data_IF_234059229671
#
_entry.id   IF_234059229671
#
_cell.length_a   1.000
_cell.length_b   1.000
_cell.length_c   1.000
_cell.angle_alpha   90.00
_cell.angle_beta   90.00
_cell.angle_gamma   90.00
#
_symmetry.space_group_name_H-M   'P 1'
#
loop_
_entity.id
_entity.type
_entity.pdbx_description
1 polymer ?
#
# COMPACT_ATOMS: atom_id res chain seq x y z
N UNK A 1 23.90 15.22 -6.68
CA UNK A 1 24.33 16.53 -7.35
C UNK A 1 23.14 16.41 -7.85
N UNK A 2 22.02 16.21 -8.72
CA UNK A 2 21.35 16.84 -9.42
C UNK A 2 20.35 18.15 -8.99
N UNK A 3 20.96 18.67 -8.16
CA UNK A 3 19.96 19.57 -7.39
C UNK A 3 20.81 21.12 -7.55
N UNK A 4 22.24 21.06 -8.64
CA UNK A 4 22.59 22.18 -8.57
C UNK A 4 22.71 22.53 -10.17
N UNK A 5 22.74 21.85 -10.92
CA UNK A 5 22.63 21.99 -12.17
C UNK A 5 21.85 23.54 -13.04
N UNK A 6 22.24 24.07 -13.44
CA UNK A 6 22.01 25.56 -14.28
C UNK A 6 20.58 25.05 -14.81
N UNK A 7 19.50 25.20 -14.59
CA UNK A 7 17.97 25.34 -15.15
C UNK A 7 18.47 24.28 -16.16
N UNK A 8 19.19 24.46 -17.05
CA UNK A 8 18.90 23.68 -18.71
C UNK A 8 18.99 22.15 -18.84
N UNK A 9 19.93 21.73 -17.78
CA UNK A 9 20.12 20.73 -17.66
C UNK A 9 19.18 19.59 -17.22
N UNK A 10 18.54 20.00 -16.12
CA UNK A 10 16.79 19.74 -15.64
C UNK A 10 16.00 19.65 -16.82
N UNK A 11 16.04 20.32 -17.02
CA UNK A 11 14.24 20.18 -18.27
C UNK A 11 14.90 19.24 -19.21
N UNK A 12 16.02 19.31 -19.89
CA UNK A 12 16.06 18.17 -20.78
C UNK A 12 16.32 16.47 -20.17
N UNK A 13 16.80 16.61 -19.23
CA UNK A 13 16.59 15.22 -18.12
C UNK A 13 15.32 14.84 -18.26
N UNK A 14 14.34 15.96 -17.77
CA UNK A 14 12.61 15.59 -17.55
C UNK A 14 12.17 15.25 -18.73
N UNK A 15 12.78 15.79 -19.78
CA UNK A 15 11.63 15.91 -21.27
C UNK A 15 12.50 13.90 -21.69
N UNK A 16 14.02 13.63 -21.45
CA UNK A 16 14.08 11.80 -21.46
C UNK A 16 13.65 11.01 -20.57
N UNK A 17 13.18 11.07 -19.54
CA UNK A 17 12.34 10.71 -18.28
C UNK A 17 11.10 10.30 -18.89
N UNK A 18 10.44 11.54 -19.53
CA UNK A 18 9.08 11.49 -19.26
C UNK A 18 8.91 10.76 -21.09
N UNK A 19 9.62 11.10 -21.94
CA UNK A 19 9.58 9.90 -23.50
C UNK A 19 10.06 8.73 -23.20
N UNK A 20 10.87 8.29 -21.78
CA UNK A 20 11.60 7.11 -22.02
C UNK A 20 10.06 6.23 -21.20
N UNK A 21 9.51 7.10 -20.09
CA UNK A 21 8.01 6.59 -19.37
C UNK A 21 6.96 6.12 -20.93
N UNK A 22 6.77 6.90 -21.36
CA UNK A 22 5.78 7.07 -22.40
C UNK A 22 5.95 5.84 -23.18
N UNK A 23 7.12 6.01 -23.50
CA UNK A 23 7.58 4.19 -24.27
C UNK A 23 7.67 3.33 -23.72
N UNK A 24 7.79 3.30 -22.84
CA UNK A 24 7.41 1.69 -21.33
C UNK A 24 5.96 1.64 -21.06
N UNK A 25 5.49 2.74 -21.18
CA UNK A 25 3.60 2.83 -20.98
C UNK A 25 3.47 2.01 -22.34
N UNK A 26 3.94 2.36 -23.26
CA UNK A 26 3.40 2.02 -24.69
C UNK A 26 3.32 0.40 -24.95
N UNK A 27 4.79 0.30 -24.53
CA UNK A 27 5.29 -1.07 -24.58
C UNK A 27 4.76 -2.36 -23.66
N UNK A 28 4.08 -1.84 -22.38
CA UNK A 28 4.21 -3.00 -21.60
C UNK A 28 2.94 -3.07 -21.01
N UNK A 29 1.84 -1.73 -20.98
CA UNK A 29 0.68 -1.22 -20.89
C UNK A 29 -0.27 -1.90 -22.11
N UNK A 30 -1.29 -3.12 -21.62
CA UNK A 30 -2.16 -3.50 -22.59
C UNK A 30 -3.52 -3.30 -21.67
N UNK A 31 -4.78 -2.42 -22.71
CA UNK A 31 -6.01 -2.61 -22.40
C UNK A 31 -6.97 -3.02 -22.53
N UNK A 32 -7.68 -4.74 -22.39
CA UNK A 32 -8.54 -4.87 -22.59
C UNK A 32 -10.19 -4.33 -22.02
N UNK A 33 -11.23 -4.27 -23.04
CA UNK A 33 -12.42 -4.22 -22.42
C UNK A 33 -13.13 -5.10 -21.75
N UNK A 34 -13.45 -5.34 -20.99
CA UNK A 34 -14.24 -6.40 -20.33
C UNK A 34 -15.73 -6.22 -19.47
N UNK A 35 -17.00 -6.84 -19.81
CA UNK A 35 -17.99 -6.74 -19.45
C UNK A 35 -18.09 -6.61 -17.92
N UNK A 36 -18.35 -4.97 -17.52
CA UNK A 36 -18.83 -5.31 -15.97
C UNK A 36 -19.52 -5.81 -15.36
N UNK A 37 -20.07 -6.10 -14.13
CA UNK A 37 -21.21 -6.86 -13.40
C UNK A 37 -22.85 -6.00 -13.68
N UNK A 38 -22.48 -5.00 -13.99
CA UNK A 38 -23.70 -4.51 -14.55
C UNK A 38 -23.79 -4.21 -16.15
N UNK A 39 -23.28 -4.55 -17.02
CA UNK A 39 -23.54 -4.97 -18.17
C UNK A 39 -22.80 -3.60 -18.76
N UNK A 40 -22.01 -2.37 -18.14
CA UNK A 40 -21.12 -1.75 -18.80
C UNK A 40 -19.79 -2.28 -18.81
N UNK A 41 -18.73 -1.25 -20.10
CA UNK A 41 -17.76 -1.91 -20.42
C UNK A 41 -16.89 -1.43 -19.48
N UNK A 42 -15.82 -1.88 -18.91
CA UNK A 42 -14.59 -1.74 -18.05
C UNK A 42 -13.31 -2.27 -18.39
N UNK A 43 -12.73 -1.06 -18.67
CA UNK A 43 -11.05 -1.42 -19.00
C UNK A 43 -10.20 -1.94 -18.07
N UNK A 44 -9.73 -3.31 -18.18
CA UNK A 44 -9.42 -3.83 -17.58
C UNK A 44 -7.33 -3.87 -18.36
N UNK A 45 -6.82 -2.77 -17.23
CA UNK A 45 -5.12 -3.08 -17.68
C UNK A 45 -4.61 -4.17 -17.14
N UNK A 46 -3.40 -4.30 -18.33
CA UNK A 46 -2.37 -5.50 -17.49
C UNK A 46 -0.91 -4.64 -17.89
N UNK A 47 -0.39 -4.97 -17.16
CA UNK A 47 0.93 -4.83 -17.65
C UNK A 47 2.36 -5.73 -17.32
N UNK A 48 3.24 -6.19 -18.22
CA UNK A 48 4.25 -7.09 -18.71
C UNK A 48 5.62 -6.61 -17.47
N UNK A 49 5.83 -5.87 -17.13
CA UNK A 49 6.95 -5.57 -16.08
C UNK A 49 6.89 -3.97 -15.66
N UNK A 50 7.04 -3.39 -14.49
CA UNK A 50 7.25 -2.23 -14.04
C UNK A 50 7.79 -1.05 -15.08
N UNK A 51 7.19 -0.15 -15.13
CA UNK A 51 8.17 1.01 -15.23
C UNK A 51 9.64 1.36 -15.15
N UNK A 52 10.59 1.75 -15.58
CA UNK A 52 11.99 2.45 -14.50
C UNK A 52 11.76 3.25 -13.92
N UNK A 53 10.65 4.10 -13.95
CA UNK A 53 10.67 5.27 -13.44
C UNK A 53 10.03 4.61 -11.79
N UNK A 54 10.17 4.89 -10.81
CA UNK A 54 9.46 4.94 -9.69
C UNK A 54 8.40 5.64 -8.81
N UNK A 55 6.72 5.22 -8.23
CA UNK A 55 5.82 6.26 -8.09
C UNK A 55 6.03 6.65 -7.38
N UNK A 56 7.08 6.98 -5.96
CA UNK A 56 7.82 8.01 -5.46
C UNK A 56 8.70 9.25 -5.49
N UNK A 57 9.28 8.72 -7.02
CA UNK A 57 10.19 9.77 -7.53
C UNK A 57 9.60 10.71 -8.17
N UNK A 58 8.59 10.04 -9.13
CA UNK A 58 7.84 11.05 -9.93
C UNK A 58 6.56 11.78 -9.38
N UNK A 59 6.68 11.76 -8.21
CA UNK A 59 5.69 12.87 -7.84
C UNK A 59 6.66 14.52 -7.86
N UNK A 60 8.04 14.46 -7.78
CA UNK A 60 8.46 15.54 -7.61
C UNK A 60 8.69 15.94 -9.15
N UNK A 61 8.58 15.31 -10.21
CA UNK A 61 8.95 15.19 -11.35
C UNK A 61 7.56 16.32 -12.50
N UNK A 62 8.12 17.16 -13.00
CA UNK A 62 7.03 17.96 -13.44
C UNK A 62 7.01 17.48 -15.43
N UNK A 63 6.37 15.94 -15.06
CA UNK A 63 5.80 14.90 -16.40
C UNK A 63 4.64 15.26 -16.02
N UNK A 64 3.53 14.62 -17.10
CA UNK A 64 2.58 14.42 -17.57
C UNK A 64 2.15 13.69 -15.98
N UNK A 65 1.01 14.32 -15.72
CA UNK A 65 0.20 13.25 -14.26
C UNK A 65 -0.73 12.23 -14.69
N UNK A 66 -1.16 12.12 -15.75
CA UNK A 66 -1.33 10.78 -16.47
C UNK A 66 -0.28 9.53 -16.88
N UNK A 67 0.97 10.26 -16.35
CA UNK A 67 1.90 8.97 -16.83
C UNK A 67 2.87 8.65 -15.48
N UNK A 68 2.24 9.63 -14.57
CA UNK A 68 2.40 9.06 -12.93
C UNK A 68 1.38 8.41 -12.28
N UNK A 69 0.35 8.37 -12.59
CA UNK A 69 -1.05 7.31 -12.80
C UNK A 69 -0.59 5.70 -13.17
N UNK A 70 0.15 6.00 -14.19
CA UNK A 70 0.34 4.57 -15.08
C UNK A 70 1.47 4.03 -14.92
N UNK A 71 2.53 4.99 -14.21
CA UNK A 71 3.67 4.55 -13.47
C UNK A 71 3.27 3.58 -12.46
N UNK A 72 2.61 3.82 -11.18
CA UNK A 72 1.98 3.75 -10.35
C UNK A 72 0.72 2.09 -10.37
N UNK A 73 0.34 2.23 -11.51
CA UNK A 73 -0.51 0.99 -11.88
C UNK A 73 1.04 0.03 -12.22
N UNK A 74 1.94 -0.07 -12.97
CA UNK A 74 2.89 -0.64 -13.33
C UNK A 74 3.54 -1.81 -12.15
N UNK A 75 3.32 -0.52 -10.99
CA UNK A 75 3.61 -1.46 -9.97
C UNK A 75 2.77 -1.92 -8.80
N UNK A 76 1.61 -1.21 -8.63
CA UNK A 76 0.68 -2.79 -8.28
C UNK A 76 0.41 -3.52 -8.97
N UNK A 77 0.44 -3.96 -10.21
CA UNK A 77 0.13 -5.37 -11.08
C UNK A 77 1.73 -5.82 -11.02
N UNK A 78 2.53 -5.32 -10.88
CA UNK A 78 3.71 -6.18 -9.70
C UNK A 78 3.25 -7.03 -8.95
N UNK A 79 3.31 -5.82 -7.60
CA UNK A 79 2.59 -6.72 -6.43
C UNK A 79 1.27 -7.42 -6.23
N UNK A 80 0.89 -7.77 -7.31
CA UNK A 80 -0.32 -9.03 -7.87
C UNK A 80 0.53 -9.95 -7.91
N UNK A 81 1.44 -10.16 -9.17
CA UNK A 81 2.44 -10.99 -9.20
C UNK A 81 2.88 -11.75 -8.17
N UNK A 82 3.10 -10.57 -7.66
CA UNK A 82 4.23 -11.11 -6.31
C UNK A 82 3.31 -12.13 -5.35
N UNK A 83 2.12 -11.62 -4.95
CA UNK A 83 1.08 -12.12 -4.27
C UNK A 83 0.73 -13.67 -4.69
N UNK A 84 0.50 -13.35 -6.13
CA UNK A 84 0.36 -14.92 -6.58
C UNK A 84 1.70 -16.35 -6.58
N UNK A 85 3.22 -15.55 -6.92
CA UNK A 85 4.23 -15.96 -6.69
C UNK A 85 4.03 -17.25 -5.95
N UNK A 86 3.93 -16.60 -4.86
CA UNK A 86 4.12 -17.00 -3.58
C UNK A 86 3.40 -18.57 -3.02
N UNK A 87 2.46 -18.93 -3.60
CA UNK A 87 1.75 -20.18 -3.67
C UNK A 87 1.95 -21.09 -4.53
N UNK A 88 3.07 -21.25 -5.37
CA UNK A 88 3.66 -21.93 -6.10
C UNK A 88 4.61 -23.11 -5.97
N UNK A 89 5.26 -23.06 -4.42
CA UNK A 89 6.30 -23.41 -3.38
C UNK A 89 6.34 -24.43 -3.52
N UNK A 90 5.82 -25.58 -4.17
CA UNK A 90 6.22 -27.10 -4.08
C UNK A 90 7.27 -27.43 -5.28
N UNK A 91 8.35 -27.34 -5.04
CA UNK A 91 9.49 -27.79 -6.00
C UNK A 91 9.28 -29.25 -6.63
N UNK A 92 8.05 -29.76 -6.89
CA UNK A 92 7.51 -30.92 -7.43
C UNK A 92 6.60 -31.24 -8.40
N UNK A 93 6.49 -29.42 -9.21
CA UNK A 93 5.69 -30.04 -10.24
C UNK A 93 6.19 -29.53 -11.18
N UNK A 94 6.14 -30.72 -12.17
CA UNK A 94 6.72 -31.11 -13.64
C UNK A 94 6.27 -29.85 -14.40
N UNK A 95 7.34 -29.34 -15.43
CA UNK A 95 7.17 -29.22 -16.49
C UNK A 95 6.03 -28.90 -17.29
N UNK A 96 4.84 -28.18 -16.74
CA UNK A 96 3.65 -27.71 -17.78
C UNK A 96 3.24 -26.32 -17.71
N UNK A 97 3.03 -25.60 -18.22
CA UNK A 97 2.50 -24.39 -18.92
C UNK A 97 3.03 -23.06 -18.06
N UNK A 98 3.87 -22.87 -18.58
CA UNK A 98 4.64 -21.48 -18.15
C UNK A 98 3.48 -19.79 -18.61
N UNK A 99 2.48 -20.55 -18.88
CA UNK A 99 1.54 -19.41 -19.39
C UNK A 99 0.45 -18.97 -18.53
N UNK A 100 0.26 -19.76 -17.36
CA UNK A 100 -1.14 -19.51 -16.46
C UNK A 100 -0.59 -18.54 -14.93
N UNK A 101 -1.00 -17.53 -15.02
CA UNK A 101 -0.85 -16.50 -13.85
C UNK A 101 -1.35 -17.49 -12.53
N UNK A 102 -0.69 -17.99 -11.52
CA UNK A 102 -1.42 -18.47 -10.64
C UNK A 102 -2.47 -17.78 -9.98
N UNK A 103 -3.24 -18.93 -9.66
CA UNK A 103 -4.74 -17.92 -8.91
C UNK A 103 -4.11 -16.98 -7.27
N UNK A 104 -4.54 -16.49 -7.39
CA UNK A 104 -4.81 -16.17 -5.74
C UNK A 104 -5.61 -17.39 -4.73
N UNK A 105 -4.82 -17.58 -3.51
CA UNK A 105 -5.44 -18.20 -2.78
C UNK A 105 -6.48 -18.11 -2.18
N UNK A 106 -7.35 -19.46 -2.11
CA UNK A 106 -9.28 -19.00 -2.37
C UNK A 106 -9.17 -18.61 -0.63
N UNK A 107 -8.40 -18.31 0.27
CA UNK A 107 -8.93 -17.88 1.30
C UNK A 107 -8.35 -16.68 1.67
N UNK A 108 -8.12 -16.21 0.69
CA UNK A 108 -7.81 -14.22 0.64
C UNK A 108 -8.41 -13.67 1.17
N UNK A 109 -8.97 -13.22 -0.69
CA UNK A 109 -9.32 -11.98 -1.31
C UNK A 109 -10.34 -12.00 -0.58
N UNK A 110 -10.91 -10.82 0.07
CA UNK A 110 -12.03 -10.53 0.24
C UNK A 110 -12.72 -9.62 -1.56
N UNK A 111 -14.05 -9.96 -1.43
CA UNK A 111 -14.34 -9.39 -2.51
C UNK A 111 -14.87 -7.98 -2.08
N UNK A 112 -14.87 -7.00 -2.71
CA UNK A 112 -14.92 -5.81 -3.19
C UNK A 112 -16.67 -5.81 -2.27
N UNK A 113 -17.21 -6.19 -2.30
CA UNK A 113 -18.44 -6.56 -1.44
C UNK A 113 -19.02 -7.70 -0.53
N UNK A 114 -17.65 -8.01 -0.35
CA UNK A 114 -17.84 -9.01 0.95
C UNK A 114 -18.24 -8.45 2.09
N UNK A 115 -19.68 -8.46 2.82
CA UNK A 115 -20.16 -8.55 3.58
C UNK A 115 -19.68 -9.36 4.75
N UNK A 116 -18.65 -9.86 4.29
CA UNK A 116 -18.50 -11.43 5.75
C UNK A 116 -17.34 -10.88 6.53
N UNK A 117 -16.98 -8.98 6.95
CA UNK A 117 -16.37 -8.65 8.23
C UNK A 117 -17.50 -9.00 9.11
N UNK A 118 -17.29 -9.90 9.67
CA UNK A 118 -17.92 -10.47 10.59
C UNK A 118 -18.12 -9.09 11.42
N UNK A 119 -19.01 -8.30 12.19
CA UNK A 119 -18.91 -7.50 12.98
C UNK A 119 -18.45 -8.02 14.56
N UNK A 120 -17.38 -8.14 14.51
CA UNK A 120 -17.65 -8.51 16.10
C UNK A 120 -18.07 -7.69 17.34
N UNK A 121 -19.27 -8.57 17.51
CA UNK A 121 -20.03 -7.65 18.66
C UNK A 121 -19.52 -8.38 19.52
N UNK A 122 -19.13 -7.60 20.60
CA UNK A 122 -18.34 -7.49 22.13
C UNK A 122 -19.40 -8.16 22.94
N UNK A 123 -19.49 -9.39 22.89
CA UNK A 123 -20.61 -9.96 23.83
C UNK A 123 -20.93 -9.40 25.37
N UNK A 124 -19.90 -8.91 25.89
CA UNK A 124 -19.73 -8.49 27.02
C UNK A 124 -19.55 -7.21 27.36
N UNK A 125 -19.64 -6.16 26.40
CA UNK A 125 -20.33 -5.02 26.20
C UNK A 125 -21.16 -4.53 25.78
N UNK A 126 -21.69 -5.29 24.96
CA UNK A 126 -23.21 -5.55 23.74
C UNK A 126 -22.55 -3.84 22.94
N UNK A 127 -21.77 -3.89 22.47
CA UNK A 127 -21.27 -2.68 21.40
C UNK A 127 -20.25 -3.48 20.78
N UNK A 128 -20.22 -2.63 19.36
CA UNK A 128 -19.69 -2.92 18.33
C UNK A 128 -18.57 -1.91 17.85
N UNK A 129 -17.14 -2.79 18.10
CA UNK A 129 -16.11 -2.13 17.97
C UNK A 129 -15.21 -1.89 16.22
N UNK A 130 -15.30 -0.82 15.33
CA UNK A 130 -14.65 -1.25 14.35
C UNK A 130 -13.19 -1.70 14.29
N UNK A 131 -12.32 -2.59 13.83
CA UNK A 131 -11.04 -2.87 14.11
C UNK A 131 -10.47 -2.25 12.56
N UNK A 132 -9.71 -1.32 12.98
CA UNK A 132 -8.93 -0.38 12.21
C UNK A 132 -7.37 -1.19 12.30
N UNK A 133 -6.55 -0.96 11.17
CA UNK A 133 -5.39 -1.52 11.29
C UNK A 133 -4.24 -0.89 10.41
N UNK A 134 -2.93 -0.21 10.99
CA UNK A 134 -2.21 0.35 10.27
C UNK A 134 -0.98 -0.54 10.12
N UNK A 135 -0.45 -0.81 8.85
CA UNK A 135 0.52 -1.62 8.23
C UNK A 135 1.70 -0.29 7.76
N UNK A 136 2.56 -0.55 8.21
CA UNK A 136 4.14 0.45 7.63
C UNK A 136 4.87 -0.28 8.45
N UNK A 137 6.54 0.30 7.47
CA UNK A 137 7.36 -0.01 8.04
C UNK A 137 8.19 0.84 8.92
N UNK A 138 7.23 1.87 9.02
CA UNK A 138 8.13 3.30 9.74
C UNK A 138 7.66 3.32 11.18
N UNK A 139 7.11 2.23 11.45
CA UNK A 139 6.44 2.40 13.30
C UNK A 139 8.29 2.28 13.86
N UNK A 140 8.95 3.34 14.16
CA UNK A 140 10.07 3.70 14.65
C UNK A 140 10.36 4.85 14.24
N UNK A 141 12.01 5.50 14.50
CA UNK A 141 12.22 6.64 14.09
C UNK A 141 12.21 6.93 13.27
N UNK A 142 11.35 7.59 12.39
CA UNK A 142 11.27 8.01 10.99
C UNK A 142 9.98 9.35 10.90
N UNK A 143 10.29 9.94 10.08
CA UNK A 143 9.44 11.32 10.03
C UNK A 143 7.97 11.04 9.87
N UNK A 144 7.07 9.81 9.46
CA UNK A 144 5.68 9.53 9.73
C UNK A 144 5.30 9.62 11.07
N UNK A 145 6.13 9.03 11.94
CA UNK A 145 6.28 8.80 13.34
C UNK A 145 5.87 10.44 13.62
N UNK A 146 7.03 11.22 13.48
CA UNK A 146 7.48 12.59 14.30
C UNK A 146 5.90 13.38 14.17
N UNK A 147 5.37 13.57 12.75
CA UNK A 147 4.07 14.45 12.58
C UNK A 147 2.84 13.40 13.39
N UNK A 148 3.26 12.03 13.50
CA UNK A 148 1.21 11.13 13.24
C UNK A 148 1.25 10.54 14.94
N UNK A 149 2.42 10.29 15.63
CA UNK A 149 2.68 9.60 16.94
C UNK A 149 1.21 9.92 17.92
N UNK A 150 0.87 10.96 17.81
CA UNK A 150 0.25 11.56 18.79
C UNK A 150 -1.65 11.06 18.02
N UNK A 151 -1.62 10.40 17.02
CA UNK A 151 -2.77 10.71 16.36
C UNK A 151 -3.87 9.12 16.92
N UNK A 152 -2.85 8.41 17.34
CA UNK A 152 -3.35 7.42 18.07
C UNK A 152 -4.37 7.45 18.95
N UNK A 153 -3.73 8.51 20.04
CA UNK A 153 -4.88 8.60 21.08
C UNK A 153 -6.27 9.52 21.27
N UNK A 154 -6.46 9.76 19.91
CA UNK A 154 -7.60 10.25 19.29
C UNK A 154 -8.58 9.37 19.07
N UNK A 155 -8.07 8.13 18.93
CA UNK A 155 -9.41 6.91 18.35
C UNK A 155 -10.23 6.90 19.63
N UNK A 156 -11.65 6.80 19.70
CA UNK A 156 -12.56 6.73 20.50
C UNK A 156 -12.83 4.74 21.28
N UNK A 157 -11.92 4.51 21.95
CA UNK A 157 -11.86 3.23 22.35
C UNK A 157 -13.31 2.07 22.60
N UNK A 158 -14.60 2.85 22.68
CA UNK A 158 -15.59 2.24 22.75
C UNK A 158 -16.23 2.37 21.42
N UNK A 159 -15.75 2.47 20.20
CA UNK A 159 -15.96 2.39 18.97
C UNK A 159 -15.35 1.81 18.11
N UNK A 160 -13.90 2.04 18.12
CA UNK A 160 -12.67 1.84 17.29
C UNK A 160 -11.68 0.73 18.12
N UNK A 161 -11.21 -0.25 18.13
CA UNK A 161 -9.84 -0.82 18.27
C UNK A 161 -8.99 -1.14 17.23
N UNK A 162 -7.98 -0.23 17.42
CA UNK A 162 -6.89 0.14 16.91
C UNK A 162 -5.54 -0.85 16.73
N UNK A 163 -5.23 -1.61 15.59
CA UNK A 163 -3.92 -2.34 15.18
C UNK A 163 -3.04 -1.52 15.13
N UNK A 164 -1.64 -1.67 15.05
CA UNK A 164 -0.84 -1.89 13.95
C UNK A 164 0.14 -2.85 13.59
N UNK A 165 0.32 -3.20 12.63
CA UNK A 165 1.51 -4.32 12.09
C UNK A 165 2.59 -3.60 11.78
N UNK A 166 3.74 -3.75 12.67
CA UNK A 166 4.73 -3.52 12.20
C UNK A 166 5.70 -4.16 11.67
N UNK A 167 6.19 -3.58 9.93
CA UNK A 167 7.03 -4.23 9.60
C UNK A 167 9.02 -4.12 9.74
N UNK A 168 8.39 -2.87 10.40
CA UNK A 168 10.37 -2.60 10.30
C UNK A 168 10.95 -2.76 11.94
N UNK A 169 12.08 -3.21 12.12
CA UNK A 169 12.89 -3.13 13.18
C UNK A 169 12.34 -2.37 14.49
N UNK A 170 12.61 -2.23 15.75
CA UNK A 170 12.59 -1.36 17.07
C UNK A 170 14.11 -0.89 16.61
N UNK A 171 14.07 0.69 16.83
CA UNK A 171 15.44 1.21 17.07
C UNK A 171 15.81 0.63 17.81
N UNK A 172 17.52 0.94 18.13
CA UNK A 172 17.94 0.11 19.20
C UNK A 172 18.43 2.03 20.19
N UNK A 173 18.60 1.04 21.29
CA UNK A 173 18.50 2.12 22.94
C UNK A 173 19.55 3.29 22.62
N UNK A 174 20.71 3.24 21.85
CA UNK A 174 21.86 3.87 21.72
C UNK A 174 21.23 5.16 20.68
N UNK A 175 20.48 4.92 19.87
CA UNK A 175 19.91 5.56 18.39
C UNK A 175 19.05 6.55 19.41
N UNK A 176 18.13 6.15 20.05
CA UNK A 176 17.04 6.27 21.07
C UNK A 176 17.64 7.60 21.88
N UNK A 177 18.52 6.83 22.85
CA UNK A 177 19.42 7.74 23.50
C UNK A 177 19.59 9.18 23.03
N UNK A 178 20.47 8.95 21.66
CA UNK A 178 21.40 10.57 21.63
C UNK A 178 21.09 11.02 20.65
N UNK A 179 19.95 10.46 19.38
CA UNK A 179 19.68 11.43 18.20
C UNK A 179 18.20 11.38 18.28
N UNK A 180 17.64 11.36 19.25
CA UNK A 180 15.64 11.22 19.42
C UNK A 180 15.90 11.80 20.69
N UNK A 181 16.39 12.45 21.65
CA UNK A 181 16.40 12.56 23.28
C UNK A 181 15.79 11.61 23.95
N UNK A 182 15.99 10.41 23.38
CA UNK A 182 15.30 10.06 24.66
C UNK A 182 13.58 9.09 24.43
N UNK A 183 13.05 9.83 23.26
CA UNK A 183 12.18 9.44 22.75
C UNK A 183 12.03 8.14 21.96
N UNK A 184 11.85 7.10 22.44
CA UNK A 184 11.06 5.45 21.87
C UNK A 184 9.71 6.23 20.80
N UNK A 185 9.77 5.96 20.08
CA UNK A 185 8.58 6.47 19.30
C UNK A 185 7.83 5.22 18.88
N UNK A 186 8.07 3.77 18.83
CA UNK A 186 7.80 2.88 18.67
C UNK A 186 6.54 2.82 19.89
N UNK A 187 7.57 2.74 21.28
CA UNK A 187 7.17 2.69 22.28
C UNK A 187 5.86 3.43 22.45
N UNK A 188 6.13 4.65 22.25
CA UNK A 188 4.89 5.71 21.98
C UNK A 188 3.47 5.57 21.71
N UNK A 189 3.34 4.87 20.50
CA UNK A 189 2.87 3.99 19.61
C UNK A 189 2.31 2.91 19.94
N UNK A 190 3.10 1.67 20.69
CA UNK A 190 2.45 0.80 21.18
C UNK A 190 1.80 1.10 22.31
N UNK A 191 1.71 2.23 23.41
CA UNK A 191 1.24 1.98 24.63
C UNK A 191 0.08 3.22 24.38
N UNK A 192 -0.54 3.48 22.69
CA UNK A 192 -1.29 4.21 22.73
C UNK A 192 -2.19 3.48 21.97
N UNK A 193 -2.69 2.18 21.15
CA UNK A 193 -3.04 1.33 20.48
C UNK A 193 -3.59 0.44 21.26
N UNK A 194 -4.53 -0.44 20.69
CA UNK A 194 -5.11 -1.59 21.70
C UNK A 194 -4.48 -2.88 21.17
N UNK A 195 -4.00 -3.14 20.05
CA UNK A 195 -2.89 -4.45 19.84
C UNK A 195 -1.62 -3.79 18.72
N UNK A 196 -0.59 -4.17 19.36
CA UNK A 196 0.76 -4.27 18.75
C UNK A 196 1.25 -5.30 18.16
N UNK A 197 1.35 -5.68 16.51
CA UNK A 197 1.86 -6.72 15.96
C UNK A 197 3.32 -6.38 15.34
N UNK A 198 4.39 -6.96 16.04
CA UNK A 198 5.73 -7.12 15.79
C UNK A 198 5.59 -8.50 14.98
N UNK A 199 5.28 -7.55 13.24
CA UNK A 199 5.39 -9.04 12.21
C UNK A 199 6.29 -8.94 11.17
N UNK A 200 7.66 -8.46 11.77
CA UNK A 200 8.86 -8.46 10.88
C UNK A 200 9.05 -9.08 10.52
N UNK A 201 9.09 -10.23 11.02
CA UNK A 201 9.12 -12.02 10.56
C UNK A 201 8.97 -12.54 9.37
N UNK A 202 7.32 -11.88 9.26
CA UNK A 202 6.68 -12.13 7.53
C UNK A 202 6.26 -10.99 6.69
N UNK A 203 7.70 -10.25 7.01
CA UNK A 203 7.54 -8.71 6.17
C UNK A 203 8.40 -9.66 4.58
N UNK A 204 8.36 -10.62 4.20
CA UNK A 204 8.86 -11.28 2.99
C UNK A 204 8.18 -12.72 2.74
N UNK A 205 7.37 -13.13 3.56
CA UNK A 205 6.12 -13.77 3.20
C UNK A 205 4.80 -12.85 3.26
N UNK A 206 4.40 -12.95 1.96
CA UNK A 206 3.34 -11.78 1.97
C UNK A 206 2.02 -12.90 2.59
N UNK A 207 1.76 -14.13 2.38
CA UNK A 207 0.77 -14.88 2.07
C UNK A 207 0.46 -14.81 3.66
N UNK A 208 1.42 -15.64 4.10
CA UNK A 208 1.72 -15.97 6.09
C UNK A 208 0.82 -14.42 6.63
N UNK A 209 1.50 -13.21 6.43
CA UNK A 209 1.38 -11.55 6.34
C UNK A 209 -0.19 -11.92 6.42
N UNK A 210 -0.58 -11.85 5.18
CA UNK A 210 -2.15 -11.59 5.09
C UNK A 210 -3.02 -12.57 5.26
N UNK A 211 -2.90 -13.52 5.30
CA UNK A 211 -3.34 -15.02 6.97
C UNK A 211 -3.23 -14.50 8.48
N UNK A 212 -2.23 -13.71 8.47
CA UNK A 212 -2.11 -13.20 9.84
C UNK A 212 -2.87 -12.30 10.29
N UNK A 213 -3.19 -11.23 9.32
CA UNK A 213 -4.00 -9.91 8.98
C UNK A 213 -5.24 -10.28 9.19
N UNK A 214 -6.24 -11.18 8.13
CA UNK A 214 -7.18 -11.92 7.90
C UNK A 214 -7.27 -12.08 9.69
N UNK A 215 -6.66 -13.29 10.41
CA UNK A 215 -6.75 -13.67 11.59
C UNK A 215 -6.86 -12.32 12.22
N UNK A 216 -7.07 -11.52 12.48
CA UNK A 216 -7.39 -10.71 13.53
C UNK A 216 -8.54 -9.94 13.26
N UNK A 217 -9.49 -10.58 12.45
CA UNK A 217 -11.29 -9.78 11.47
C UNK A 217 -10.71 -8.42 11.86
N UNK A 218 -9.41 -7.89 10.82
CA UNK A 218 -9.58 -6.18 10.66
C UNK A 218 -10.33 -5.96 9.47
N UNK A 219 -11.27 -4.86 10.47
CA UNK A 219 -12.27 -4.55 9.27
C UNK A 219 -12.05 -3.26 8.18
N UNK A 220 -10.71 -2.37 8.43
CA UNK A 220 -9.99 -1.47 7.54
C UNK A 220 -8.63 -1.58 7.76
N UNK A 221 -8.22 -1.87 6.46
CA UNK A 221 -6.40 -2.51 6.28
C UNK A 221 -5.79 -0.70 5.80
N UNK A 222 -5.03 -0.16 6.96
CA UNK A 222 -4.66 1.17 6.17
C UNK A 222 -3.13 0.99 5.50
N UNK A 223 -3.17 1.22 4.60
CA UNK A 223 -1.06 1.51 4.49
C UNK A 223 -0.71 2.31 4.71
N UNK A 224 0.46 2.49 5.44
CA UNK A 224 0.96 4.05 5.51
C UNK A 224 2.37 3.75 5.06
N UNK A 225 2.71 3.29 3.84
CA UNK A 225 4.29 3.61 3.59
C UNK A 225 3.85 3.64 2.17
N UNK A 226 2.91 3.12 1.44
CA UNK A 226 3.23 3.48 0.07
C UNK A 226 3.94 2.94 -0.83
N UNK A 227 4.24 3.63 -1.60
CA UNK A 227 5.61 3.67 -2.21
C UNK A 227 6.69 4.72 -1.95
N UNK A 228 6.98 4.87 -0.60
CA UNK A 228 7.62 6.07 -0.07
C UNK A 228 8.67 5.25 0.25
N UNK A 229 8.67 3.95 1.13
CA UNK A 229 9.68 2.83 1.18
C UNK A 229 9.76 1.81 0.68
N UNK A 230 10.62 2.05 -0.47
CA UNK A 230 10.88 1.24 -1.40
C UNK A 230 11.78 0.01 -0.30
N UNK A 231 11.14 -1.39 -1.24
CA UNK A 231 12.26 -2.64 -0.57
C UNK A 231 11.47 -2.55 1.17
N UNK A 232 11.29 -1.36 1.69
CA UNK A 232 10.68 -1.64 3.01
C UNK A 232 8.87 -1.88 3.65
N UNK A 233 8.29 -2.05 2.83
CA UNK A 233 6.99 -2.03 2.61
C UNK A 233 6.75 -3.31 2.32
N UNK A 234 5.64 -4.50 2.61
CA UNK A 234 5.18 -5.82 2.58
C UNK A 234 4.58 -5.51 1.15
N UNK A 235 5.44 -5.58 0.23
CA UNK A 235 5.12 -5.70 -1.80
C UNK A 235 3.82 -6.99 -1.63
N UNK A 236 2.78 -6.67 -2.36
CA UNK A 236 1.64 -8.03 -2.47
C UNK A 236 0.87 -7.99 -1.29
N UNK A 237 0.96 -7.92 0.09
CA UNK A 237 0.09 -8.20 0.95
C UNK A 237 -1.39 -7.16 0.78
N UNK A 238 -1.50 -6.26 0.27
CA UNK A 238 -2.70 -5.36 -0.16
C UNK A 238 -3.17 -5.86 -1.78
N UNK A 239 -2.40 -6.72 -2.03
CA UNK A 239 -2.95 -7.35 -3.42
C UNK A 239 -3.55 -8.87 -3.01
N UNK A 240 -2.95 -9.73 -1.86
CA UNK A 240 -4.23 -10.04 -1.72
C UNK A 240 -5.41 -10.07 -0.44
N UNK A 241 -5.56 -8.28 -0.55
CA UNK A 241 -7.07 -8.24 0.40
C UNK A 241 -7.26 -8.63 1.13
N UNK A 242 -6.50 -8.82 2.52
CA UNK A 242 -6.71 -9.79 3.69
C UNK A 242 -7.95 -8.96 4.46
N UNK A 243 -8.34 -7.83 4.22
CA UNK A 243 -9.67 -6.48 5.01
C UNK A 243 -10.15 -6.25 3.62
N UNK A 244 -11.53 -6.35 4.20
CA UNK A 244 -12.59 -5.93 3.28
C UNK A 244 -12.71 -4.53 2.80
N UNK A 245 -12.02 -3.31 3.53
CA UNK A 245 -11.93 -2.06 3.38
C UNK A 245 -10.61 -1.93 3.16
N UNK A 246 -9.76 -1.32 2.23
CA UNK A 246 -8.20 -1.00 2.31
C UNK A 246 -8.01 0.99 1.57
N UNK A 247 -7.10 0.97 2.59
CA UNK A 247 -6.98 2.58 2.54
C UNK A 247 -5.40 3.04 2.49
N UNK A 248 -5.47 3.66 1.50
CA UNK A 248 -3.75 4.16 1.72
C UNK A 248 -3.80 5.68 2.24
N UNK A 249 -2.77 6.05 2.67
CA UNK A 249 -3.00 7.04 3.63
C UNK A 249 -1.47 7.18 4.19
N UNK A 250 -0.65 8.74 4.43
CA UNK A 250 0.54 9.27 5.20
C UNK A 250 1.39 9.48 4.47
N UNK A 251 2.31 8.39 3.97
CA UNK A 251 3.72 8.70 3.64
C UNK A 251 3.87 8.97 2.25
N UNK A 252 2.37 8.19 1.46
CA UNK A 252 2.64 8.50 -0.18
C UNK A 252 1.85 9.47 -0.32
N UNK A 253 1.91 10.76 -1.22
CA UNK A 253 0.51 11.42 -1.66
C UNK A 253 -0.13 11.58 -2.96
N UNK A 254 0.49 10.40 -3.81
CA UNK A 254 0.00 9.92 -5.17
C UNK A 254 -1.05 8.49 -4.77
N UNK A 255 -1.68 8.25 -6.00
CA UNK A 255 -2.24 7.23 -6.20
C UNK A 255 -1.23 6.12 -6.29
N UNK A 256 -1.63 5.06 -5.74
CA UNK A 256 -1.16 3.60 -5.50
C UNK A 256 -1.69 2.92 -6.64
N UNK A 257 -2.18 3.65 -7.67
CA UNK A 257 -2.72 2.79 -9.26
C UNK A 257 -3.64 1.34 -8.75
N UNK A 258 -3.44 1.00 -7.86
CA UNK A 258 -4.14 -0.65 -7.19
C UNK A 258 -5.47 -0.33 -7.32
N UNK A 259 -6.08 -1.81 -8.20
CA UNK A 259 -7.45 -1.71 -7.97
C UNK A 259 -8.12 -2.56 -6.55
N UNK A 260 -6.81 -2.93 -5.99
CA UNK A 260 -7.31 -3.25 -4.98
C UNK A 260 -7.04 -2.29 -3.64
N UNK A 261 -6.97 -1.23 -3.82
CA UNK A 261 -6.63 0.28 -2.62
C UNK A 261 -8.36 1.03 -2.87
N UNK A 262 -9.47 0.62 -2.25
CA UNK A 262 -10.68 1.33 -2.44
C UNK A 262 -10.55 2.98 -1.67
N UNK A 263 -9.78 3.24 -1.01
CA UNK A 263 -9.82 5.06 -0.95
C UNK A 263 -8.41 5.62 -0.36
N UNK A 264 -8.42 6.45 -0.89
CA UNK A 264 -7.16 7.62 -0.05
C UNK A 264 -7.40 8.27 0.92
N UNK A 265 -7.01 8.76 1.72
CA UNK A 265 -6.65 9.87 3.19
C UNK A 265 -6.22 10.65 2.53
N UNK A 266 -7.05 11.88 2.20
CA UNK A 266 -6.00 13.01 2.15
C UNK A 266 -6.79 14.30 2.20
N UNK A 267 -5.85 15.81 1.45
CA UNK A 267 -6.99 16.86 2.08
C UNK A 267 -6.92 17.87 0.43
N UNK A 268 -7.94 18.67 0.52
CA UNK A 268 -7.93 19.23 -0.31
C UNK A 268 -6.96 20.14 -0.95
N UNK A 269 -5.61 20.26 -0.14
CA UNK A 269 -4.31 21.04 -0.40
C UNK A 269 -3.26 20.10 -1.37
N UNK A 270 -3.74 19.07 -0.97
CA UNK A 270 -2.87 17.63 -1.16
C UNK A 270 -3.09 17.04 -2.35
N UNK A 271 -4.89 16.97 -2.25
CA UNK A 271 -5.53 16.08 -3.47
C UNK A 271 -6.63 16.69 -3.98
N UNK A 272 -6.10 18.18 -4.76
CA UNK A 272 -7.58 18.97 -4.99
C UNK A 272 -9.15 18.04 -5.97
N UNK A 273 -9.95 17.98 -5.64
CA UNK A 273 -10.80 17.67 -6.80
C UNK A 273 -10.77 17.35 -8.08
N UNK A 274 -9.86 18.16 -8.63
CA UNK A 274 -9.92 18.79 -10.04
C UNK A 274 -8.53 17.11 -10.61
N UNK A 275 -8.08 16.76 -9.30
CA UNK A 275 -7.24 15.46 -9.13
C UNK A 275 -7.24 14.25 -9.49
N UNK A 276 -8.59 14.17 -9.18
CA UNK A 276 -9.39 13.02 -8.60
C UNK A 276 -8.92 12.08 -10.22
N UNK A 277 -9.68 12.28 -11.17
CA UNK A 277 -9.58 11.68 -12.29
C UNK A 277 -8.25 10.87 -12.42
N UNK A 278 -6.82 11.33 -11.50
CA UNK A 278 -5.69 10.81 -11.75
C UNK A 278 -5.18 9.84 -10.62
N UNK A 279 -6.59 9.77 -9.59
CA UNK A 279 -6.17 8.47 -8.62
C UNK A 279 -7.08 7.46 -9.36
N UNK A 280 -6.44 6.02 -8.52
CA UNK A 280 -7.42 4.51 -8.66
C UNK A 280 -8.01 4.20 -7.46
N UNK A 281 -7.97 5.22 -6.57
CA UNK A 281 -8.87 5.24 -5.39
C UNK A 281 -9.85 6.48 -5.35
N UNK A 282 -10.77 5.94 -4.23
CA UNK A 282 -11.86 7.25 -4.29
C UNK A 282 -11.10 8.16 -2.37
N UNK A 283 -11.74 9.49 -2.85
CA UNK A 283 -11.07 10.01 -1.62
C UNK A 283 -12.40 10.23 -0.76
#
# INVERSE_FOLDING_TARGET
NYYYNNGTGFDADMELVEAITRAEVAAYRTVEEEPGEDGTKVDRWSWRRPTSAHPHMTLGYPIDPMLKRYVAESYAAMDELLARANEGGDENENEGNHNQVPSLPPDLPYGRNDRRARHVFDNATQTFRLRVAFVASGFNSKAVLYLSHNMFQFFDPEVVEVHVFSLGPPDNAGFIQHTMRGVDWRERVRSNVDVFHDVQHLKNDHVGLARYVRSQDVHVLIEWDGYARQGERAQGLFALRPAPVQILHQEFLGTSGAPYVDYIVTDRVTSPERLEGLYTEKF
#
